data_IF_444493940807
#
_entry.id   IF_444493940807
#
_cell.length_a   1.000
_cell.length_b   1.000
_cell.length_c   1.000
_cell.angle_alpha   90.00
_cell.angle_beta   90.00
_cell.angle_gamma   90.00
#
_symmetry.space_group_name_H-M   'P 1'
#
loop_
_entity.id
_entity.type
_entity.pdbx_description
1 polymer ?
#
# COMPACT_ATOMS: atom_id res chain seq x y z
N UNK A 1 29.19 6.27 11.21
CA UNK A 1 28.11 6.57 12.10
C UNK A 1 26.97 8.04 11.73
N UNK A 2 28.22 9.24 11.74
CA UNK A 2 27.57 10.49 11.25
C UNK A 2 27.13 10.66 9.39
N UNK A 3 27.46 9.44 9.11
CA UNK A 3 27.11 10.23 7.68
C UNK A 3 25.75 9.31 7.25
N UNK A 4 25.54 8.49 8.69
CA UNK A 4 24.28 7.67 8.31
C UNK A 4 22.90 8.46 8.94
N UNK A 5 23.55 8.94 9.69
CA UNK A 5 22.55 10.53 10.87
C UNK A 5 22.15 11.09 9.48
N UNK A 6 23.13 12.06 8.88
CA UNK A 6 23.25 12.83 8.11
C UNK A 6 22.24 12.12 7.03
N UNK A 7 22.01 10.80 6.18
CA UNK A 7 21.07 10.15 5.63
C UNK A 7 20.32 10.45 5.71
N UNK A 8 19.61 10.20 6.83
CA UNK A 8 18.26 9.90 7.50
C UNK A 8 17.95 11.31 8.14
N UNK A 9 18.73 12.38 7.80
CA UNK A 9 18.19 13.61 8.29
C UNK A 9 17.43 14.05 6.95
N UNK A 10 18.29 14.05 5.23
CA UNK A 10 18.44 14.45 4.54
C UNK A 10 16.69 13.76 4.13
N UNK A 11 16.24 12.43 4.20
CA UNK A 11 15.23 12.32 3.76
C UNK A 11 13.97 12.58 4.41
N UNK A 12 14.26 13.39 5.95
CA UNK A 12 13.13 13.91 6.35
C UNK A 12 12.83 15.26 5.83
N UNK A 13 13.57 15.70 5.33
CA UNK A 13 13.22 17.28 4.54
C UNK A 13 12.67 17.20 3.20
N UNK A 14 12.00 15.97 2.55
CA UNK A 14 11.37 16.34 1.49
C UNK A 14 9.91 15.78 1.76
N UNK A 15 9.28 15.68 2.69
CA UNK A 15 8.20 16.04 3.51
C UNK A 15 7.37 17.77 2.69
N UNK A 16 7.46 17.44 1.54
CA UNK A 16 6.66 18.59 0.91
C UNK A 16 5.04 18.48 1.65
N UNK A 17 4.84 19.47 2.74
CA UNK A 17 3.86 20.36 2.88
C UNK A 17 3.18 20.61 1.40
N UNK A 18 2.62 19.57 0.83
CA UNK A 18 2.09 19.74 -0.18
C UNK A 18 0.31 20.14 0.83
N UNK A 19 -0.51 21.95 0.74
CA UNK A 19 -1.65 22.08 0.87
C UNK A 19 -1.76 21.43 0.03
N UNK A 20 -2.82 20.51 -0.17
CA UNK A 20 -3.66 19.80 -0.76
C UNK A 20 -4.83 20.64 -1.16
N UNK A 21 -4.56 21.64 -2.39
CA UNK A 21 -5.51 22.48 -3.49
C UNK A 21 -6.56 21.57 -3.25
N UNK A 22 -7.84 21.95 -3.00
CA UNK A 22 -9.07 21.07 -3.21
C UNK A 22 -9.27 20.30 -4.73
N UNK A 23 -9.27 18.99 -4.68
CA UNK A 23 -9.11 19.27 -6.16
C UNK A 23 -10.80 19.42 -6.78
N UNK A 24 -10.89 20.48 -7.27
CA UNK A 24 -11.79 20.83 -8.32
C UNK A 24 -12.48 19.66 -9.34
N UNK A 25 -13.19 19.07 -8.68
CA UNK A 25 -13.79 17.72 -9.56
C UNK A 25 -14.43 18.73 -10.49
N UNK A 26 -14.04 18.44 -12.39
CA UNK A 26 -14.48 19.55 -13.36
C UNK A 26 -15.97 18.82 -13.62
N UNK A 27 -16.67 17.83 -12.85
CA UNK A 27 -17.87 16.70 -13.14
C UNK A 27 -18.79 16.70 -12.25
N UNK A 28 -18.74 17.73 -10.96
CA UNK A 28 -19.81 18.40 -9.94
C UNK A 28 -20.58 19.10 -10.85
N UNK A 29 -22.08 19.22 -10.60
CA UNK A 29 -22.71 20.00 -11.73
C UNK A 29 -23.08 21.53 -10.75
N UNK A 30 -22.91 21.00 -9.14
CA UNK A 30 -22.91 21.90 -8.19
C UNK A 30 -21.99 22.90 -8.17
N UNK A 31 -22.22 24.34 -7.38
CA UNK A 31 -21.16 24.91 -7.02
C UNK A 31 -20.13 24.62 -5.70
N UNK A 32 -18.93 24.29 -5.89
CA UNK A 32 -19.12 23.94 -4.29
C UNK A 32 -18.57 25.38 -3.24
N UNK A 33 -19.23 25.31 -2.10
CA UNK A 33 -19.08 26.41 -1.48
C UNK A 33 -18.80 26.28 -0.10
N UNK A 34 -17.43 27.06 1.02
CA UNK A 34 -17.25 26.85 2.21
C UNK A 34 -18.57 26.19 3.40
N UNK A 35 -18.08 25.27 4.14
CA UNK A 35 -19.05 24.70 5.03
C UNK A 35 -18.63 25.77 6.23
N UNK A 36 -19.73 26.07 6.99
CA UNK A 36 -19.16 26.81 7.95
C UNK A 36 -19.47 26.27 9.64
N UNK A 37 -18.62 25.79 10.05
CA UNK A 37 -18.49 25.32 11.31
C UNK A 37 -18.68 25.79 12.70
N UNK A 38 -19.36 25.95 13.78
CA UNK A 38 -19.61 26.15 14.41
C UNK A 38 -19.20 25.73 15.59
N UNK A 39 -18.15 25.54 16.47
CA UNK A 39 -17.49 23.91 17.22
C UNK A 39 -16.79 24.84 18.16
N UNK A 40 -17.41 24.02 19.88
CA UNK A 40 -16.49 24.92 20.92
C UNK A 40 -15.20 24.05 21.36
N UNK A 41 -14.12 24.75 21.04
CA UNK A 41 -12.84 24.24 21.59
C UNK A 41 -12.28 23.75 22.72
N UNK A 42 -13.31 24.04 23.84
CA UNK A 42 -13.49 22.83 24.87
C UNK A 42 -15.22 22.92 25.59
N UNK A 43 -15.44 21.85 26.44
CA UNK A 43 -16.92 21.37 26.46
C UNK A 43 -17.60 22.32 27.54
N UNK A 44 -17.10 23.54 28.25
CA UNK A 44 -17.63 24.96 28.11
C UNK A 44 -16.75 26.14 27.86
N UNK A 45 -16.27 26.07 26.65
CA UNK A 45 -15.02 27.21 26.36
C UNK A 45 -15.99 28.07 25.03
N UNK A 46 -15.66 29.19 24.52
CA UNK A 46 -16.04 29.97 23.39
C UNK A 46 -16.47 29.19 22.17
N UNK A 47 -17.20 29.50 21.47
CA UNK A 47 -17.28 29.16 19.92
C UNK A 47 -16.39 29.43 19.19
N UNK A 48 -15.80 28.76 18.08
CA UNK A 48 -14.99 29.41 16.61
C UNK A 48 -15.72 28.88 15.48
N UNK A 49 -15.69 29.80 14.59
CA UNK A 49 -15.99 29.66 13.63
C UNK A 49 -14.55 28.64 12.52
N UNK A 50 -15.38 27.75 12.26
CA UNK A 50 -14.02 27.26 11.01
C UNK A 50 -14.66 27.15 9.89
N UNK A 51 -14.11 27.41 8.43
CA UNK A 51 -14.41 27.65 7.32
C UNK A 51 -13.75 26.08 6.65
N UNK A 52 -14.15 24.90 5.72
CA UNK A 52 -13.96 23.87 5.54
C UNK A 52 -14.50 22.74 5.59
N UNK A 53 -13.69 21.49 5.45
CA UNK A 53 -14.34 20.14 5.47
C UNK A 53 -13.72 19.71 7.07
N UNK A 54 -14.35 18.50 7.59
CA UNK A 54 -14.17 17.89 8.78
C UNK A 54 -13.05 17.48 9.03
N UNK A 55 -11.85 17.51 8.32
CA UNK A 55 -10.40 17.41 8.61
C UNK A 55 -10.16 18.76 8.86
N UNK A 56 -10.59 19.75 8.56
CA UNK A 56 -10.16 21.31 8.63
C UNK A 56 -10.44 21.51 9.86
N UNK A 57 -11.57 21.35 10.71
CA UNK A 57 -12.04 21.44 11.76
C UNK A 57 -11.59 20.78 12.69
N UNK A 58 -10.83 19.25 12.54
CA UNK A 58 -10.21 18.81 13.50
C UNK A 58 -8.58 18.95 13.42
N UNK A 59 -8.15 19.71 12.34
CA UNK A 59 -6.96 20.63 12.40
C UNK A 59 -6.78 22.23 13.61
N UNK A 60 -8.17 22.34 13.15
CA UNK A 60 -8.12 23.73 14.48
C UNK A 60 -8.07 23.26 15.29
N UNK A 61 -9.11 22.59 15.71
CA UNK A 61 -9.47 22.02 17.37
C UNK A 61 -8.10 21.11 17.86
N UNK A 62 -7.91 20.63 16.98
CA UNK A 62 -6.31 19.92 17.73
C UNK A 62 -5.00 21.15 17.83
N UNK A 63 -4.87 22.08 16.90
CA UNK A 63 -4.36 23.29 17.22
C UNK A 63 -4.87 24.13 18.57
N UNK A 64 -5.85 24.75 18.50
CA UNK A 64 -6.32 24.82 20.08
C UNK A 64 -6.29 24.49 21.00
N UNK A 65 -6.91 23.47 21.33
CA UNK A 65 -6.34 22.54 22.47
C UNK A 65 -6.09 21.27 22.08
N UNK A 66 -4.66 20.80 22.21
CA UNK A 66 -4.43 19.94 22.01
C UNK A 66 -5.33 17.76 22.62
N UNK A 67 -5.90 18.74 23.74
CA UNK A 67 -6.85 17.69 24.88
C UNK A 67 -8.09 17.22 24.69
N UNK A 68 -8.61 17.94 23.47
CA UNK A 68 -9.87 18.23 23.12
C UNK A 68 -10.86 16.98 22.91
N UNK A 69 -10.16 15.75 22.31
CA UNK A 69 -10.21 14.52 21.91
C UNK A 69 -10.85 13.85 23.02
N UNK A 70 -9.59 13.88 24.20
CA UNK A 70 -10.05 13.42 25.72
C UNK A 70 -11.49 13.85 26.56
N UNK A 71 -11.03 15.62 25.95
CA UNK A 71 -11.98 16.66 26.64
C UNK A 71 -13.53 16.31 26.19
N UNK A 72 -13.63 15.90 25.15
CA UNK A 72 -14.77 15.67 24.13
C UNK A 72 -15.38 14.27 24.29
N UNK A 73 -14.39 13.43 25.26
CA UNK A 73 -14.89 12.09 24.94
C UNK A 73 -14.94 11.17 24.03
N UNK A 74 -14.10 11.57 22.63
CA UNK A 74 -14.21 10.59 21.62
C UNK A 74 -13.76 9.42 21.92
N UNK A 75 -12.73 9.01 22.50
CA UNK A 75 -12.49 7.48 23.00
C UNK A 75 -13.84 6.53 23.27
N UNK A 76 -14.82 7.55 23.38
CA UNK A 76 -15.89 6.34 23.68
C UNK A 76 -17.30 6.36 22.67
N UNK A 77 -17.60 5.74 21.60
CA UNK A 77 -18.72 5.80 21.03
C UNK A 77 -19.94 6.39 22.16
N UNK A 78 -20.46 7.43 22.10
CA UNK A 78 -21.76 8.50 22.15
C UNK A 78 -23.19 7.65 21.73
N UNK A 79 -23.86 6.76 22.30
CA UNK A 79 -25.00 6.74 21.62
C UNK A 79 -25.06 7.51 21.10
N UNK A 80 -26.11 7.69 19.49
CA UNK A 80 -26.51 8.50 18.76
C UNK A 80 -27.76 8.96 19.74
N UNK A 81 -28.44 10.38 19.87
CA UNK A 81 -29.03 10.92 20.63
C UNK A 81 -30.64 10.39 20.09
N UNK A 82 -31.53 9.61 20.98
CA UNK A 82 -32.37 9.04 21.06
C UNK A 82 -33.85 9.49 19.99
N UNK A 83 -33.52 10.70 19.32
CA UNK A 83 -34.87 11.46 18.92
C UNK A 83 -34.85 12.45 17.98
N UNK A 84 -34.10 11.87 16.77
CA UNK A 84 -34.22 12.72 15.11
C UNK A 84 -35.73 11.70 14.73
N UNK A 85 -36.80 12.49 14.24
CA UNK A 85 -37.52 11.59 14.15
C UNK A 85 -37.50 11.75 12.10
N UNK A 86 -38.14 10.66 11.77
CA UNK A 86 -38.04 10.28 10.72
C UNK A 86 -38.58 11.38 9.74
N UNK A 87 -38.08 11.86 8.75
CA UNK A 87 -38.64 12.86 8.19
C UNK A 87 -39.40 11.56 6.52
N UNK A 88 -40.58 12.10 7.04
CA UNK A 88 -41.85 11.26 6.10
C UNK A 88 -41.62 11.74 4.96
N UNK A 89 -40.85 12.64 4.25
CA UNK A 89 -40.33 12.00 2.74
C UNK A 89 -39.70 11.46 2.18
N UNK A 90 -38.75 11.05 3.02
CA UNK A 90 -37.33 9.70 2.70
C UNK A 90 -37.94 8.46 1.74
N UNK A 91 -39.46 8.25 2.08
CA UNK A 91 -39.98 6.88 1.74
C UNK A 91 -39.81 6.74 0.20
N UNK A 92 -40.32 8.04 -0.58
CA UNK A 92 -40.58 7.83 -1.98
C UNK A 92 -39.92 8.04 -3.15
N UNK A 93 -38.58 8.08 -2.30
CA UNK A 93 -37.70 7.88 -3.77
C UNK A 93 -36.98 6.80 -4.29
N UNK A 94 -37.09 6.00 -4.70
CA UNK A 94 -37.19 4.78 -5.54
C UNK A 94 -35.40 5.07 -5.57
N UNK A 95 -35.05 3.53 -5.01
CA UNK A 95 -33.35 3.32 -4.99
C UNK A 95 -32.39 3.56 -6.14
N UNK A 96 -33.40 3.06 -7.52
CA UNK A 96 -32.40 3.94 -8.70
C UNK A 96 -32.34 5.33 -8.93
N UNK A 97 -33.09 6.13 -8.36
CA UNK A 97 -33.08 7.53 -8.23
C UNK A 97 -31.74 7.72 -7.37
N UNK A 98 -31.78 7.50 -6.32
CA UNK A 98 -31.10 7.42 -5.06
C UNK A 98 -29.10 6.96 -5.39
N UNK A 99 -29.26 5.44 -5.96
CA UNK A 99 -28.34 5.04 -5.70
C UNK A 99 -27.52 4.72 -7.07
N UNK A 100 -26.73 5.72 -6.85
CA UNK A 100 -25.72 5.71 -8.81
C UNK A 100 -26.67 6.50 -10.04
N UNK A 101 -26.98 7.60 -9.67
CA UNK A 101 -28.10 7.95 -10.41
C UNK A 101 -27.50 8.92 -11.89
N UNK A 102 -26.45 8.98 -11.77
CA UNK A 102 -25.05 9.31 -12.88
C UNK A 102 -23.94 7.81 -12.61
N UNK A 103 -23.65 8.01 -13.84
CA UNK A 103 -22.96 6.41 -14.11
C UNK A 103 -21.28 7.19 -14.41
N UNK A 104 -21.34 8.27 -14.17
CA UNK A 104 -19.77 9.13 -14.41
C UNK A 104 -18.96 9.32 -13.60
N UNK A 105 -20.37 9.48 -11.78
CA UNK A 105 -19.26 9.27 -10.31
C UNK A 105 -18.63 7.85 -10.12
N UNK A 106 -19.48 6.63 -10.84
CA UNK A 106 -19.09 5.20 -10.10
C UNK A 106 -19.41 5.21 -8.78
N UNK A 107 -18.75 3.97 -7.73
CA UNK A 107 -19.53 3.81 -6.78
C UNK A 107 -18.76 3.99 -5.47
N UNK A 108 -18.92 4.87 -4.25
CA UNK A 108 -18.25 5.02 -3.62
C UNK A 108 -17.75 4.41 -2.28
N UNK A 109 -16.40 4.21 -1.94
CA UNK A 109 -16.09 3.27 -0.67
C UNK A 109 -16.87 3.74 0.58
N UNK A 110 -17.67 2.60 1.19
CA UNK A 110 -18.15 2.90 2.45
C UNK A 110 -17.26 2.97 3.17
N UNK A 111 -16.44 2.50 3.56
CA UNK A 111 -15.38 2.19 4.67
C UNK A 111 -14.78 4.09 4.86
N UNK A 112 -14.46 4.73 3.69
CA UNK A 112 -14.03 6.31 4.34
C UNK A 112 -15.23 7.08 4.52
N UNK A 113 -16.31 6.68 3.65
CA UNK A 113 -18.04 7.56 4.36
C UNK A 113 -17.88 6.99 6.13
N UNK A 114 -17.93 6.03 6.40
CA UNK A 114 -18.04 5.37 7.01
C UNK A 114 -17.31 6.11 8.41
N UNK A 115 -15.83 6.45 8.21
CA UNK A 115 -15.20 7.13 8.87
C UNK A 115 -15.58 8.92 9.05
N UNK A 116 -16.14 9.23 7.81
CA UNK A 116 -16.68 10.36 7.75
C UNK A 116 -18.23 10.70 8.61
N UNK A 117 -18.89 9.37 8.37
CA UNK A 117 -20.15 9.56 9.37
C UNK A 117 -19.70 9.69 10.89
N UNK A 118 -18.61 9.04 11.44
CA UNK A 118 -18.27 8.81 12.66
C UNK A 118 -17.74 9.94 13.13
N UNK A 119 -16.82 11.07 12.22
CA UNK A 119 -16.39 12.21 12.65
C UNK A 119 -17.55 13.37 12.96
N UNK A 120 -18.67 12.91 11.77
CA UNK A 120 -19.48 13.83 12.43
C UNK A 120 -20.91 13.86 13.42
N UNK A 121 -20.92 12.38 13.84
CA UNK A 121 -21.65 11.72 14.76
C UNK A 121 -21.08 12.64 16.10
N UNK A 122 -19.87 12.96 16.42
CA UNK A 122 -19.09 13.50 17.64
C UNK A 122 -18.30 14.86 17.40
N UNK A 123 -18.64 15.57 16.32
CA UNK A 123 -18.81 17.10 16.16
C UNK A 123 -19.50 17.48 17.22
N UNK A 124 -19.25 18.25 17.56
CA UNK A 124 -20.06 19.71 18.87
C UNK A 124 -20.45 21.31 17.66
N UNK A 125 -21.90 21.28 17.65
CA UNK A 125 -21.86 22.25 17.26
C UNK A 125 -23.03 22.14 15.90
N UNK A 126 -23.27 23.39 15.15
CA UNK A 126 -24.58 23.44 14.13
C UNK A 126 -24.08 23.92 12.70
N UNK A 127 -23.99 23.10 11.82
CA UNK A 127 -23.70 23.26 10.11
C UNK A 127 -24.14 24.53 9.89
N UNK A 128 -23.79 25.56 9.53
CA UNK A 128 -24.59 26.15 8.75
C UNK A 128 -23.91 26.13 6.88
N UNK A 129 -24.79 26.09 6.16
CA UNK A 129 -24.97 25.99 4.56
C UNK A 129 -25.52 27.43 4.40
N UNK A 130 -24.58 28.52 2.94
CA UNK A 130 -25.43 29.13 2.71
C UNK A 130 -26.70 28.64 1.63
N UNK A 131 -27.42 30.04 0.87
CA UNK A 131 -28.29 29.80 0.29
C UNK A 131 -28.05 29.40 -1.16
N UNK A 132 -28.55 28.62 -1.79
CA UNK A 132 -28.98 28.27 -2.81
C UNK A 132 -29.34 29.21 -3.82
N UNK A 133 -29.81 28.56 -5.18
CA UNK A 133 -29.52 26.69 -5.46
C UNK A 133 -28.66 26.59 -6.11
N UNK A 134 -28.51 24.60 -5.81
CA UNK A 134 -27.05 24.12 -6.05
C UNK A 134 -25.83 24.90 -5.01
N UNK A 135 -26.22 25.33 -3.99
CA UNK A 135 -25.11 25.41 -3.29
C UNK A 135 -24.57 24.04 -2.14
N UNK A 136 -23.20 23.44 -2.94
CA UNK A 136 -22.96 22.59 -2.07
C UNK A 136 -21.91 22.48 -0.89
N UNK A 137 -22.02 22.30 -0.08
CA UNK A 137 -20.82 21.85 0.70
C UNK A 137 -19.93 20.42 0.72
N UNK A 138 -18.49 20.54 0.37
CA UNK A 138 -17.85 19.47 0.96
C UNK A 138 -17.48 18.87 2.35
N UNK A 139 -18.27 17.72 2.67
CA UNK A 139 -18.55 17.85 4.13
C UNK A 139 -16.79 16.77 4.48
N UNK A 140 -16.78 16.22 3.87
CA UNK A 140 -15.23 14.62 3.69
C UNK A 140 -15.36 14.55 2.16
N UNK A 141 -13.76 14.18 2.15
CA UNK A 141 -12.86 13.48 1.13
C UNK A 141 -12.37 12.47 1.94
N UNK A 142 -11.92 11.61 1.04
CA UNK A 142 -10.93 10.33 1.40
C UNK A 142 -10.97 9.22 0.46
N UNK A 143 -9.61 8.96 -0.16
CA UNK A 143 -9.40 8.03 -0.96
C UNK A 143 -10.81 8.33 -2.39
N UNK A 144 -11.37 7.62 -2.69
CA UNK A 144 -12.60 7.13 -3.70
C UNK A 144 -13.85 7.71 -3.29
N UNK A 145 -13.92 8.29 -2.04
CA UNK A 145 -15.18 8.55 -1.21
C UNK A 145 -15.58 10.10 -0.93
N UNK A 146 -16.36 10.53 -1.05
CA UNK A 146 -16.72 12.30 -1.00
C UNK A 146 -17.87 12.41 -0.13
N UNK A 147 -18.52 13.19 0.88
CA UNK A 147 -19.62 13.57 1.34
C UNK A 147 -20.16 14.93 1.14
N UNK A 148 -20.98 14.90 0.27
CA UNK A 148 -21.71 16.41 0.09
C UNK A 148 -22.84 16.65 0.91
N UNK A 149 -23.29 17.84 0.93
CA UNK A 149 -24.40 18.63 1.50
C UNK A 149 -24.82 19.45 0.90
N UNK A 150 -25.85 19.71 0.33
CA UNK A 150 -26.55 20.61 -0.84
C UNK A 150 -27.38 21.42 -0.07
N UNK A 151 -27.87 22.75 -0.81
CA UNK A 151 -28.81 23.34 -0.39
C UNK A 151 -29.50 24.08 -1.51
N UNK A 152 -30.76 23.66 -2.12
CA UNK A 152 -31.15 24.30 -3.26
C UNK A 152 -32.35 25.36 -3.08
N UNK A 153 -32.34 25.48 -1.40
CA UNK A 153 -33.12 26.82 -1.55
C UNK A 153 -32.28 27.69 -1.24
N UNK A 154 -33.54 28.80 -1.69
CA UNK A 154 -33.36 30.37 -1.66
C UNK A 154 -33.02 30.85 -0.47
N UNK A 155 -32.75 30.34 0.73
CA UNK A 155 -32.45 30.95 2.10
C UNK A 155 -31.25 29.57 2.39
N UNK A 156 -30.66 30.05 3.56
CA UNK A 156 -29.55 29.67 4.20
C UNK A 156 -30.27 28.35 5.06
N UNK A 157 -29.43 27.16 5.47
CA UNK A 157 -30.07 26.26 6.30
C UNK A 157 -29.04 26.22 7.37
N UNK A 158 -29.36 26.11 8.76
CA UNK A 158 -28.68 25.62 9.73
C UNK A 158 -29.47 24.04 10.32
N UNK A 159 -28.52 23.29 10.56
CA UNK A 159 -29.21 22.19 11.28
C UNK A 159 -28.93 22.37 12.86
N UNK A 160 -29.47 21.84 13.70
CA UNK A 160 -29.59 21.38 15.04
C UNK A 160 -28.24 20.29 15.41
N UNK A 161 -27.70 19.84 14.91
CA UNK A 161 -26.51 19.23 15.27
C UNK A 161 -26.26 18.37 13.47
N UNK A 162 -24.62 18.14 13.75
CA UNK A 162 -24.06 16.88 13.13
C UNK A 162 -24.22 15.79 12.84
N UNK A 163 -24.68 15.42 13.92
CA UNK A 163 -25.66 13.59 14.17
C UNK A 163 -26.89 14.03 12.82
N UNK A 164 -27.22 14.86 12.65
CA UNK A 164 -28.49 14.62 11.62
C UNK A 164 -27.63 14.74 10.26
N UNK A 165 -26.67 15.16 9.46
CA UNK A 165 -26.06 14.87 8.48
C UNK A 165 -25.16 13.43 8.38
N UNK A 166 -24.78 12.80 9.31
CA UNK A 166 -24.50 11.67 9.57
C UNK A 166 -25.56 10.40 9.55
N UNK A 167 -26.69 10.57 10.25
CA UNK A 167 -27.77 9.48 10.02
C UNK A 167 -28.02 9.87 8.47
N UNK A 168 -28.45 11.10 7.80
CA UNK A 168 -28.70 11.12 6.81
C UNK A 168 -27.90 10.42 5.83
N UNK A 169 -26.26 10.64 6.07
CA UNK A 169 -25.56 9.51 5.42
C UNK A 169 -25.35 8.33 5.15
N UNK A 170 -25.50 7.74 6.55
CA UNK A 170 -26.19 5.85 6.63
C UNK A 170 -27.34 5.43 6.18
N UNK A 171 -28.30 6.57 6.60
CA UNK A 171 -29.68 5.90 4.95
C UNK A 171 -29.60 6.08 3.61
N UNK A 172 -28.80 6.51 3.30
CA UNK A 172 -28.05 6.52 1.76
C UNK A 172 -27.22 5.57 1.97
N UNK A 173 -26.47 5.20 2.58
CA UNK A 173 -25.26 3.67 2.80
C UNK A 173 -26.67 2.53 2.65
N UNK A 174 -27.61 2.21 3.82
CA UNK A 174 -28.19 1.59 3.81
C UNK A 174 -29.04 1.12 2.50
N UNK A 175 -29.64 1.86 2.02
CA UNK A 175 -29.77 1.64 1.02
C UNK A 175 -29.25 1.67 -0.43
N UNK A 176 -27.93 2.52 -0.26
CA UNK A 176 -27.35 1.96 -1.82
C UNK A 176 -26.12 0.74 -1.46
N UNK A 177 -26.34 0.02 -0.36
CA UNK A 177 -25.25 -0.98 0.02
C UNK A 177 -25.77 -1.74 -1.12
N UNK A 178 -24.51 -2.33 -2.51
CA UNK A 178 -24.99 -3.06 -3.01
C UNK A 178 -23.80 -4.72 -2.07
N UNK A 179 -25.23 -5.40 -1.36
CA UNK A 179 -24.89 -6.44 -1.41
C UNK A 179 -24.96 -7.64 -2.66
N UNK A 180 -24.62 -8.95 -3.06
CA UNK A 180 -23.77 -9.77 -4.26
C UNK A 180 -25.09 -10.24 -4.30
N UNK A 181 -26.45 -10.27 -3.15
CA UNK A 181 -28.12 -10.41 -3.49
C UNK A 181 -29.11 -9.38 -4.05
N UNK A 182 -28.72 -8.53 -4.17
CA UNK A 182 -29.66 -7.39 -4.12
C UNK A 182 -28.80 -6.76 -6.05
N UNK A 183 -27.91 -7.64 -6.78
CA UNK A 183 -28.04 -7.33 -8.28
C UNK A 183 -29.10 -8.17 -8.59
N UNK A 184 -29.44 -9.09 -8.17
CA UNK A 184 -30.73 -9.88 -9.02
C UNK A 184 -31.33 -8.79 -9.29
N UNK A 185 -32.04 -7.27 -8.41
CA UNK A 185 -32.83 -6.41 -9.17
C UNK A 185 -32.43 -5.77 -10.05
N UNK A 186 -30.84 -5.83 -10.78
CA UNK A 186 -31.00 -5.39 -11.94
C UNK A 186 -30.42 -5.93 -12.91
N UNK A 187 -31.23 -6.79 -13.79
CA UNK A 187 -31.29 -7.63 -14.39
C UNK A 187 -29.33 -8.52 -15.17
N UNK A 188 -29.07 -9.53 -14.63
CA UNK A 188 -27.90 -10.31 -15.52
C UNK A 188 -27.68 -11.53 -14.83
N UNK A 189 -27.52 -12.21 -15.70
CA UNK A 189 -28.04 -13.79 -15.85
C UNK A 189 -27.51 -15.00 -15.65
N UNK A 190 -27.74 -15.43 -14.38
CA UNK A 190 -27.49 -16.98 -14.94
C UNK A 190 -26.03 -18.23 -14.25
N UNK A 191 -26.22 -18.62 -13.39
CA UNK A 191 -24.84 -19.62 -13.02
C UNK A 191 -24.79 -20.12 -11.51
N UNK A 192 -25.86 -20.92 -11.29
CA UNK A 192 -26.04 -22.15 -10.13
C UNK A 192 -24.76 -21.93 -8.36
N UNK A 193 -25.86 -22.42 -7.77
CA UNK A 193 -25.34 -22.78 -6.63
C UNK A 193 -24.60 -23.38 -6.57
N UNK A 194 -23.83 -23.36 -5.14
CA UNK A 194 -24.44 -23.88 -3.47
C UNK A 194 -23.23 -23.62 -2.62
N UNK A 195 -23.86 -23.41 -1.23
CA UNK A 195 -23.52 -23.57 0.05
C UNK A 195 -22.67 -22.30 0.26
N UNK A 196 -23.38 -21.37 1.46
CA UNK A 196 -23.44 -21.12 3.12
C UNK A 196 -22.13 -21.14 3.55
N UNK A 197 -21.28 -20.04 3.97
CA UNK A 197 -20.95 -19.84 5.37
C UNK A 197 -20.46 -18.47 5.64
N UNK A 198 -21.18 -18.07 6.67
CA UNK A 198 -21.30 -16.28 7.13
C UNK A 198 -20.27 -15.59 6.87
N UNK A 199 -20.14 -14.74 6.15
CA UNK A 199 -18.84 -13.66 6.36
C UNK A 199 -19.64 -12.80 7.52
N UNK A 200 -18.70 -13.23 8.61
CA UNK A 200 -18.51 -12.35 10.50
C UNK A 200 -17.74 -11.24 9.45
N UNK A 201 -18.34 -9.89 9.94
CA UNK A 201 -17.72 -8.65 9.80
C UNK A 201 -16.29 -8.40 10.33
N UNK A 202 -15.32 -8.60 9.03
CA UNK A 202 -14.17 -8.01 9.54
C UNK A 202 -13.89 -6.37 10.37
N UNK A 203 -14.35 -6.49 11.06
CA UNK A 203 -14.15 -5.32 12.51
C UNK A 203 -13.77 -6.22 13.80
N UNK A 204 -12.80 -6.72 14.38
CA UNK A 204 -12.47 -7.26 15.59
C UNK A 204 -12.08 -5.78 15.88
N UNK A 205 -12.90 -5.72 17.35
CA UNK A 205 -12.19 -4.89 17.85
C UNK A 205 -10.60 -5.06 19.01
N UNK A 206 -9.78 -5.76 18.31
CA UNK A 206 -8.85 -6.42 18.92
C UNK A 206 -7.82 -5.88 17.77
N UNK A 207 -6.27 -5.14 18.33
CA UNK A 207 -5.50 -4.64 17.21
C UNK A 207 -4.79 -6.26 16.79
N UNK A 208 -4.79 -7.30 17.38
CA UNK A 208 -4.70 -8.73 16.38
C UNK A 208 -5.60 -9.94 16.16
N UNK A 209 -6.29 -9.66 15.46
CA UNK A 209 -7.55 -10.79 14.61
C UNK A 209 -6.86 -11.56 14.11
N UNK A 210 -6.84 -12.62 14.36
CA UNK A 210 -6.00 -13.69 13.62
C UNK A 210 -6.94 -14.41 12.54
N UNK A 211 -8.36 -14.28 12.79
CA UNK A 211 -9.45 -14.02 11.74
C UNK A 211 -9.46 -13.50 10.71
N UNK A 212 -8.76 -12.53 10.46
CA UNK A 212 -8.75 -11.11 9.78
C UNK A 212 -7.61 -11.53 9.07
N UNK A 213 -6.43 -11.84 8.97
CA UNK A 213 -5.42 -12.58 8.46
C UNK A 213 -5.80 -14.03 7.90
N UNK A 214 -6.64 -14.67 8.22
CA UNK A 214 -7.50 -15.69 7.66
C UNK A 214 -8.19 -15.57 6.28
N UNK A 215 -9.11 -14.40 6.62
CA UNK A 215 -9.36 -13.85 5.64
C UNK A 215 -8.95 -13.18 4.50
N UNK A 216 -7.74 -12.19 4.90
CA UNK A 216 -7.04 -11.57 3.58
C UNK A 216 -6.41 -13.21 2.84
N UNK A 217 -5.89 -13.60 3.65
CA UNK A 217 -5.48 -15.15 3.02
C UNK A 217 -6.12 -15.69 2.37
N UNK A 218 -7.12 -15.77 2.13
CA UNK A 218 -7.79 -16.95 0.99
C UNK A 218 -8.71 -16.09 0.02
N UNK A 219 -9.00 -14.49 0.28
CA UNK A 219 -8.43 -13.84 -0.72
C UNK A 219 -7.43 -13.84 -1.86
N UNK A 220 -6.15 -14.15 -1.23
CA UNK A 220 -5.06 -14.43 -1.73
C UNK A 220 -4.89 -15.42 -2.97
N UNK A 221 -5.94 -16.70 -2.08
CA UNK A 221 -6.09 -18.11 -2.98
C UNK A 221 -7.58 -17.93 -3.78
N UNK A 222 -8.59 -16.73 -3.73
CA UNK A 222 -9.78 -16.63 -4.19
C UNK A 222 -9.77 -17.59 -5.73
N UNK A 223 -8.67 -17.35 -6.72
CA UNK A 223 -8.98 -17.82 -8.21
C UNK A 223 -7.57 -18.58 -8.20
N UNK A 224 -7.61 -19.88 -8.96
CA UNK A 224 -6.15 -21.02 -8.65
C UNK A 224 -5.28 -20.42 -9.73
N UNK A 225 -5.32 -19.00 -10.58
CA UNK A 225 -4.43 -18.37 -10.90
C UNK A 225 -3.71 -17.33 -9.57
N UNK A 226 -4.54 -16.22 -9.42
CA UNK A 226 -3.80 -15.67 -8.55
C UNK A 226 -3.24 -16.42 -7.27
N UNK A 227 -3.51 -17.38 -6.48
CA UNK A 227 -2.98 -18.35 -5.66
C UNK A 227 -1.46 -18.91 -6.37
N UNK A 228 -1.97 -19.11 -7.43
CA UNK A 228 -0.64 -19.68 -8.23
C UNK A 228 0.58 -18.57 -8.00
N UNK A 229 0.23 -17.53 -8.72
CA UNK A 229 1.06 -16.36 -8.81
C UNK A 229 1.45 -15.96 -6.83
N UNK A 230 0.98 -15.64 -6.41
CA UNK A 230 1.19 -15.86 -4.88
C UNK A 230 1.74 -16.56 -4.54
N UNK A 231 1.88 -17.57 -4.54
CA UNK A 231 2.76 -18.87 -4.20
C UNK A 231 4.14 -18.79 -4.73
N UNK A 232 3.81 -18.76 -6.16
CA UNK A 232 5.28 -18.28 -6.94
C UNK A 232 6.14 -16.90 -6.55
N UNK A 233 5.36 -16.03 -6.50
CA UNK A 233 5.85 -14.79 -5.94
C UNK A 233 6.69 -14.98 -4.21
N UNK A 234 6.30 -15.55 -3.05
CA UNK A 234 6.14 -16.00 -2.26
C UNK A 234 7.57 -16.88 -2.21
N UNK A 235 7.50 -17.99 -2.86
CA UNK A 235 9.15 -18.96 -3.17
C UNK A 235 9.97 -18.38 -3.85
N UNK A 236 9.87 -17.21 -4.99
CA UNK A 236 10.70 -15.96 -5.32
C UNK A 236 11.57 -15.69 -4.45
N UNK A 237 10.39 -15.09 -3.18
CA UNK A 237 10.93 -14.08 -1.91
C UNK A 237 11.99 -15.14 -0.95
N UNK A 238 11.75 -16.58 -0.97
CA UNK A 238 12.21 -16.97 -0.44
C UNK A 238 13.71 -17.56 -0.92
N UNK A 239 13.79 -17.83 -2.08
CA UNK A 239 14.94 -18.09 -2.84
C UNK A 239 15.47 -16.94 -2.56
N UNK A 240 15.47 -15.68 -3.17
CA UNK A 240 16.30 -14.42 -2.86
C UNK A 240 16.96 -14.31 -1.61
N UNK A 241 15.81 -14.74 -0.19
CA UNK A 241 16.35 -14.70 0.84
C UNK A 241 17.30 -15.33 1.42
N UNK A 242 17.42 -16.31 0.65
CA UNK A 242 18.45 -16.97 0.56
C UNK A 242 20.02 -16.68 -0.30
N UNK A 243 19.46 -16.34 -1.23
CA UNK A 243 20.71 -16.49 -2.40
C UNK A 243 21.48 -14.90 -2.03
N UNK A 244 20.32 -13.77 -2.04
CA UNK A 244 21.12 -12.32 -1.76
C UNK A 244 21.99 -12.36 -0.35
N UNK A 245 21.28 -12.85 0.65
CA UNK A 245 22.76 -12.92 1.82
C UNK A 245 23.91 -13.56 1.78
N UNK A 246 23.76 -14.85 1.42
CA UNK A 246 24.52 -15.79 0.91
C UNK A 246 26.08 -15.29 0.56
N UNK A 247 25.40 -14.04 -0.98
CA UNK A 247 26.83 -13.35 -1.11
C UNK A 247 26.55 -12.09 -0.32
N UNK A 248 25.89 -11.05 -0.08
CA UNK A 248 26.28 -9.85 0.29
C UNK A 248 26.62 -10.01 1.57
N UNK A 249 26.41 -11.02 2.72
CA UNK A 249 26.86 -11.16 4.06
C UNK A 249 28.38 -11.59 3.96
N UNK A 250 28.90 -12.52 3.08
CA UNK A 250 30.08 -13.07 3.09
C UNK A 250 31.23 -12.67 2.18
N UNK A 251 30.46 -11.36 1.54
CA UNK A 251 31.09 -10.94 0.36
C UNK A 251 32.26 -10.18 0.86
N UNK A 252 32.40 -9.79 2.29
CA UNK A 252 33.60 -9.34 2.70
C UNK A 252 35.03 -10.46 2.59
N UNK A 253 34.24 -11.75 3.00
CA UNK A 253 35.32 -13.03 3.43
C UNK A 253 35.81 -13.61 1.94
N UNK A 254 34.89 -13.72 0.81
CA UNK A 254 35.08 -13.79 -0.37
C UNK A 254 36.34 -12.87 -0.61
N UNK A 255 36.17 -11.08 -0.74
CA UNK A 255 36.79 -10.96 -1.11
C UNK A 255 38.19 -10.93 -0.13
N UNK A 256 38.71 -10.88 1.11
CA UNK A 256 39.69 -11.26 1.95
C UNK A 256 40.25 -12.48 1.31
N UNK A 257 39.68 -13.83 1.39
CA UNK A 257 40.58 -14.54 1.00
C UNK A 257 40.32 -15.04 0.07
N UNK A 258 39.68 -14.81 -0.97
CA UNK A 258 41.10 -14.46 -2.99
C UNK A 258 41.58 -13.50 -3.06
N UNK A 259 41.48 -12.31 -2.60
CA UNK A 259 42.20 -10.71 -2.26
C UNK A 259 43.67 -11.71 -1.68
N UNK A 260 43.72 -12.18 -0.58
CA UNK A 260 44.65 -13.02 -0.27
C UNK A 260 45.68 -13.71 -0.83
N UNK A 261 44.87 -14.79 -1.78
CA UNK A 261 45.34 -15.80 -2.62
C UNK A 261 46.08 -15.08 -3.76
N UNK A 262 45.96 -13.94 -3.95
CA UNK A 262 46.61 -12.87 -5.15
C UNK A 262 47.58 -11.85 -4.38
N UNK A 263 47.83 -12.32 -2.91
CA UNK A 263 48.99 -11.37 -2.70
C UNK A 263 48.38 -9.87 -1.89
N UNK A 264 46.86 -9.57 -1.78
CA UNK A 264 46.06 -8.53 -1.45
C UNK A 264 45.47 -8.79 -0.50
N UNK A 265 46.49 -8.89 1.28
CA UNK A 265 46.20 -9.20 2.52
C UNK A 265 45.71 -8.10 3.62
N UNK A 266 45.57 -6.80 2.77
CA UNK A 266 45.27 -5.81 3.97
C UNK A 266 43.78 -5.46 3.92
N UNK A 267 43.30 -5.39 5.05
CA UNK A 267 42.23 -5.17 5.06
C UNK A 267 41.77 -3.76 4.74
N UNK A 268 42.49 -2.87 4.22
CA UNK A 268 42.32 -1.27 3.59
C UNK A 268 41.82 -1.93 2.59
N UNK A 269 42.27 -2.65 1.64
CA UNK A 269 41.76 -3.15 0.07
C UNK A 269 40.51 -3.79 0.34
N UNK A 270 40.33 -5.20 0.93
CA UNK A 270 39.35 -5.56 1.30
C UNK A 270 37.97 -4.65 1.70
N UNK A 271 38.06 -3.89 2.33
CA UNK A 271 36.62 -2.41 2.72
C UNK A 271 36.87 -1.60 1.54
N UNK A 272 37.73 -1.20 1.04
CA UNK A 272 37.37 -0.52 -0.17
C UNK A 272 36.98 -0.97 -1.87
N UNK A 273 37.47 -2.77 -2.31
CA UNK A 273 36.94 -2.93 -2.62
C UNK A 273 35.35 -3.74 -2.23
N UNK A 274 34.62 -3.51 -1.37
CA UNK A 274 33.56 -4.05 -0.80
C UNK A 274 33.06 -2.79 -1.03
N UNK A 275 33.25 -1.15 -0.63
CA UNK A 275 32.19 -0.01 -1.11
C UNK A 275 32.19 0.10 -2.10
N UNK A 276 33.43 -0.47 -3.09
CA UNK A 276 33.32 -0.40 -4.74
C UNK A 276 31.77 -1.20 -5.08
N UNK A 277 32.05 -2.35 -4.56
CA UNK A 277 30.66 -3.44 -4.98
C UNK A 277 30.06 -2.77 -4.62
N UNK A 278 29.31 -2.47 -3.23
CA UNK A 278 28.14 -1.67 -3.22
C UNK A 278 27.86 -0.83 -3.83
N UNK A 279 28.48 0.03 -4.13
CA UNK A 279 28.22 1.44 -5.04
C UNK A 279 27.77 0.79 -7.08
N UNK A 280 28.32 -0.06 -7.02
CA UNK A 280 27.89 -0.48 -8.36
C UNK A 280 26.61 -1.32 -8.35
N UNK A 281 26.09 -1.94 -7.05
CA UNK A 281 24.99 -2.49 -7.08
C UNK A 281 23.73 -1.50 -6.95
N UNK A 282 23.82 0.11 -6.60
CA UNK A 282 22.98 1.01 -6.86
C UNK A 282 22.70 1.02 -8.02
N UNK A 283 23.28 1.09 -9.13
CA UNK A 283 23.28 0.94 -10.45
C UNK A 283 22.11 -0.09 -10.90
N UNK A 284 21.69 -1.06 -10.50
CA UNK A 284 21.35 -2.24 -10.60
C UNK A 284 19.48 -1.33 -11.32
N UNK A 285 18.97 -1.39 -9.91
CA UNK A 285 17.97 -0.86 -9.83
C UNK A 285 17.34 0.33 -10.89
N UNK A 286 18.50 1.28 -11.34
CA UNK A 286 18.40 2.27 -11.21
C UNK A 286 18.34 1.81 -13.32
N UNK A 287 18.75 0.78 -13.86
CA UNK A 287 18.96 -0.03 -15.28
C UNK A 287 17.36 -0.44 -14.93
N UNK A 288 17.22 -1.44 -13.98
CA UNK A 288 15.72 -2.21 -14.26
C UNK A 288 14.80 -1.52 -14.45
N UNK A 289 14.44 0.07 -13.65
CA UNK A 289 13.31 0.60 -13.87
C UNK A 289 12.89 1.12 -15.41
N UNK A 290 13.99 1.30 -16.58
CA UNK A 290 13.37 1.85 -17.65
C UNK A 290 13.38 0.22 -18.49
N UNK A 291 14.18 -1.05 -17.95
CA UNK A 291 13.60 -2.48 -18.56
C UNK A 291 12.20 -2.49 -18.34
N UNK A 292 11.65 -2.13 -17.47
CA UNK A 292 10.38 -2.66 -16.89
C UNK A 292 9.67 -2.39 -17.73
N UNK A 293 10.04 -0.78 -17.90
CA UNK A 293 8.70 0.10 -18.65
C UNK A 293 8.98 -0.20 -20.06
N UNK A 294 10.07 -0.93 -20.97
CA UNK A 294 10.37 -1.13 -22.44
C UNK A 294 9.44 -2.63 -22.70
N UNK A 295 8.91 -2.37 -24.08
CA UNK A 295 8.24 -3.28 -24.59
C UNK A 295 9.08 -3.98 -25.09
N UNK A 296 10.47 -3.82 -25.13
CA UNK A 296 11.48 -5.05 -26.04
C UNK A 296 11.99 -5.88 -24.83
N UNK A 297 11.81 -5.42 -23.79
CA UNK A 297 12.53 -6.39 -22.91
C UNK A 297 11.36 -7.26 -21.80
N UNK A 298 9.99 -7.37 -22.91
CA UNK A 298 8.86 -8.15 -22.08
C UNK A 298 8.31 -8.07 -20.56
N UNK A 299 8.59 -6.32 -20.12
CA UNK A 299 8.23 -5.87 -18.94
C UNK A 299 8.96 -5.94 -17.59
N UNK A 300 8.12 -6.61 -17.11
CA UNK A 300 8.67 -6.94 -15.40
C UNK A 300 9.07 -8.28 -15.55
N UNK A 301 8.31 -9.49 -16.15
CA UNK A 301 8.81 -10.76 -15.76
C UNK A 301 10.13 -10.96 -17.01
N UNK A 302 10.28 -10.18 -18.22
CA UNK A 302 11.11 -10.43 -18.77
C UNK A 302 12.32 -9.69 -18.28
N UNK A 303 12.51 -8.59 -17.60
CA UNK A 303 13.34 -8.13 -16.57
C UNK A 303 14.26 -8.69 -15.85
N UNK A 304 13.09 -9.67 -14.54
CA UNK A 304 13.38 -10.46 -13.96
C UNK A 304 14.21 -11.72 -14.29
N UNK A 305 14.21 -12.03 -15.86
CA UNK A 305 14.52 -13.32 -15.73
C UNK A 305 15.76 -13.16 -16.51
N UNK A 306 15.78 -12.36 -17.22
CA UNK A 306 17.43 -11.37 -17.55
C UNK A 306 18.38 -11.16 -16.32
N UNK A 307 17.61 -10.72 -15.27
CA UNK A 307 18.47 -10.36 -14.34
C UNK A 307 18.81 -11.38 -13.60
N UNK A 308 18.04 -12.70 -13.52
CA UNK A 308 18.63 -13.47 -12.64
C UNK A 308 19.64 -14.62 -13.79
N UNK A 309 18.99 -14.72 -14.87
CA UNK A 309 20.15 -15.63 -15.64
C UNK A 309 21.22 -14.83 -16.05
N UNK A 310 21.60 -13.31 -15.83
CA UNK A 310 22.85 -12.56 -15.78
C UNK A 310 23.57 -12.90 -15.01
N UNK A 311 23.23 -12.53 -13.90
CA UNK A 311 23.87 -12.97 -12.44
C UNK A 311 24.14 -14.25 -12.36
N UNK A 312 23.28 -15.72 -12.77
CA UNK A 312 24.06 -16.75 -12.64
C UNK A 312 25.44 -17.01 -13.25
N UNK A 313 25.13 -16.35 -15.05
CA UNK A 313 26.12 -16.04 -15.68
C UNK A 313 27.73 -15.83 -15.13
N UNK A 314 27.11 -14.73 -14.52
CA UNK A 314 28.67 -13.64 -13.69
C UNK A 314 29.24 -14.65 -12.18
N UNK A 315 28.16 -15.51 -11.64
CA UNK A 315 28.48 -16.51 -10.55
C UNK A 315 29.42 -17.61 -11.44
N UNK A 316 29.19 -18.47 -12.28
CA UNK A 316 30.03 -19.19 -13.21
C UNK A 316 31.39 -18.44 -13.26
N UNK A 317 31.59 -17.37 -13.85
CA UNK A 317 32.88 -16.81 -14.14
C UNK A 317 33.73 -16.32 -13.40
N UNK A 318 32.59 -15.94 -11.80
CA UNK A 318 33.58 -15.75 -10.59
C UNK A 318 34.37 -16.58 -10.41
N UNK A 319 34.19 -17.97 -10.47
CA UNK A 319 35.07 -19.44 -9.95
C UNK A 319 35.74 -19.55 -10.75
N UNK A 320 36.26 -18.74 -11.79
CA UNK A 320 37.70 -18.85 -13.06
C UNK A 320 38.52 -17.46 -12.62
N UNK A 321 38.06 -16.34 -11.80
CA UNK A 321 38.92 -15.42 -11.69
C UNK A 321 40.47 -16.08 -10.95
N UNK A 322 41.26 -15.42 -11.52
CA UNK A 322 42.93 -15.62 -11.64
C UNK A 322 43.63 -14.22 -11.17
N UNK A 323 43.07 -13.27 -11.04
CA UNK A 323 43.70 -11.80 -10.59
C UNK A 323 42.80 -11.22 -9.96
N UNK A 324 43.40 -10.27 -9.10
CA UNK A 324 42.91 -9.79 -8.11
C UNK A 324 41.77 -8.32 -8.96
N UNK A 325 41.86 -7.76 -9.82
CA UNK A 325 41.47 -6.78 -11.00
C UNK A 325 39.89 -8.08 -10.99
N UNK A 326 40.24 -8.81 -11.68
CA UNK A 326 38.71 -9.71 -12.28
C UNK A 326 37.99 -10.00 -10.71
N UNK A 327 38.51 -10.07 -9.96
CA UNK A 327 37.53 -10.83 -8.46
C UNK A 327 37.13 -9.51 -8.15
N UNK A 328 37.68 -7.98 -8.17
CA UNK A 328 36.79 -6.93 -8.30
C UNK A 328 35.82 -6.75 -9.26
N UNK A 329 36.07 -7.10 -10.46
CA UNK A 329 35.34 -6.47 -11.35
C UNK A 329 34.22 -7.78 -11.34
N UNK A 330 34.61 -8.62 -11.42
CA UNK A 330 33.45 -9.42 -11.54
C UNK A 330 32.38 -9.63 -10.18
N UNK A 331 32.75 -9.27 -9.14
CA UNK A 331 32.13 -8.99 -7.65
C UNK A 331 30.92 -7.82 -8.03
N UNK A 332 31.58 -6.80 -8.92
CA UNK A 332 30.54 -5.51 -9.12
C UNK A 332 29.92 -5.65 -9.90
N UNK A 333 30.03 -6.64 -10.90
CA UNK A 333 29.15 -7.17 -11.90
C UNK A 333 27.96 -7.84 -11.08
N UNK A 334 28.08 -8.69 -10.85
CA UNK A 334 27.46 -9.98 -9.76
C UNK A 334 26.68 -8.74 -9.24
N UNK A 335 27.03 -7.90 -8.18
CA UNK A 335 26.49 -6.81 -7.58
C UNK A 335 25.27 -6.29 -8.20
N UNK A 336 25.69 -5.48 -9.45
CA UNK A 336 25.22 -4.57 -10.09
C UNK A 336 23.61 -5.72 -10.80
N UNK A 337 23.81 -6.82 -11.69
CA UNK A 337 22.86 -7.38 -11.65
C UNK A 337 22.16 -8.47 -10.79
N UNK A 338 22.64 -8.53 -9.79
CA UNK A 338 21.38 -9.24 -8.41
C UNK A 338 20.26 -8.28 -8.01
N UNK A 339 20.95 -7.24 -7.98
CA UNK A 339 20.06 -6.29 -7.88
C UNK A 339 18.89 -5.76 -8.72
N UNK A 340 19.47 -6.26 -10.04
CA UNK A 340 18.20 -5.72 -11.04
C UNK A 340 17.07 -6.50 -10.66
N UNK A 341 17.22 -7.91 -11.03
CA UNK A 341 16.38 -8.95 -9.96
C UNK A 341 15.58 -8.39 -9.01
N UNK A 342 16.40 -8.14 -8.18
CA UNK A 342 15.82 -7.76 -6.34
C UNK A 342 14.91 -6.62 -6.68
N UNK A 343 15.08 -5.43 -7.43
CA UNK A 343 14.76 -4.48 -7.25
C UNK A 343 13.40 -4.51 -8.21
N UNK A 344 13.55 -5.58 -9.46
CA UNK A 344 12.04 -5.83 -9.96
C UNK A 344 10.89 -6.51 -9.26
N UNK A 345 11.64 -7.43 -8.26
CA UNK A 345 10.89 -8.52 -7.49
C UNK A 345 10.10 -7.60 -6.80
N UNK A 346 10.35 -6.34 -6.01
CA UNK A 346 9.97 -5.74 -4.75
C UNK A 346 8.98 -4.61 -5.88
N UNK A 347 9.05 -4.27 -7.28
CA UNK A 347 8.20 -3.38 -7.80
C UNK A 347 6.95 -4.21 -8.43
N UNK A 348 7.41 -5.92 -8.54
CA UNK A 348 6.22 -6.65 -8.82
C UNK A 348 5.23 -6.95 -8.03
N UNK A 349 5.98 -7.37 -6.81
CA UNK A 349 5.30 -7.96 -5.34
C UNK A 349 3.72 -7.13 -5.21
N UNK A 350 3.89 -6.07 -5.55
CA UNK A 350 2.59 -5.12 -5.64
C UNK A 350 1.90 -5.38 -6.24
N UNK A 351 2.30 -5.03 -7.55
CA UNK A 351 1.65 -4.93 -8.15
C UNK A 351 0.40 -6.34 -9.13
N UNK A 352 0.90 -7.44 -8.91
CA UNK A 352 0.05 -8.42 -9.00
C UNK A 352 -0.73 -8.96 -8.11
N UNK A 353 -0.62 -8.25 -6.37
CA UNK A 353 -0.99 -8.84 -5.81
C UNK A 353 -2.78 -7.74 -5.55
N UNK A 354 -3.86 -8.74 -5.23
CA UNK A 354 -4.90 -8.36 -5.25
C UNK A 354 -5.00 -6.44 -4.22
N UNK A 355 -5.37 -5.55 -4.75
CA UNK A 355 -5.61 -4.37 -3.84
C UNK A 355 -6.09 -4.45 -2.42
N UNK A 356 -7.02 -5.59 -1.91
CA UNK A 356 -7.56 -5.32 -0.82
C UNK A 356 -6.63 -6.19 0.01
N UNK A 357 -5.48 -6.84 -0.72
CA UNK A 357 -4.97 -8.38 0.55
C UNK A 357 -3.50 -7.79 0.36
N UNK A 358 -3.07 -6.98 -0.89
CA UNK A 358 -1.56 -6.61 -1.24
C UNK A 358 -0.97 -6.35 -0.10
N UNK A 359 -1.29 -5.68 1.06
CA UNK A 359 -0.25 -5.47 2.18
C UNK A 359 -0.42 -7.21 3.22
N UNK A 360 -0.96 -7.82 3.14
CA UNK A 360 -0.26 -9.09 3.95
C UNK A 360 -0.13 -10.33 3.06
N UNK A 361 -0.27 -10.04 1.71
CA UNK A 361 0.87 -10.65 0.67
C UNK A 361 2.08 -10.38 0.59
N UNK A 362 2.20 -8.92 0.48
CA UNK A 362 3.64 -8.39 0.73
C UNK A 362 4.49 -8.64 1.96
N UNK A 363 3.69 -8.28 3.11
CA UNK A 363 3.99 -8.92 4.88
C UNK A 363 4.45 -10.29 5.07
N UNK A 364 4.27 -11.25 4.41
CA UNK A 364 4.11 -12.56 4.45
C UNK A 364 5.76 -12.53 3.48
N UNK A 365 5.65 -12.12 2.45
CA UNK A 365 6.63 -12.23 1.34
C UNK A 365 8.04 -11.49 1.95
N UNK A 366 7.71 -10.50 2.69
CA UNK A 366 9.37 -10.44 3.24
C UNK A 366 9.62 -11.24 4.53
N UNK A 367 8.46 -11.64 4.74
CA UNK A 367 8.63 -12.13 6.44
C UNK A 367 9.31 -13.74 5.65
N UNK A 368 8.71 -14.38 4.48
CA UNK A 368 9.69 -15.32 4.60
C UNK A 368 11.07 -15.25 3.80
N UNK A 369 10.97 -13.92 3.22
CA UNK A 369 12.64 -13.59 2.79
C UNK A 369 13.59 -13.28 3.78
N UNK A 370 13.33 -13.15 5.02
CA UNK A 370 13.93 -12.95 6.21
C UNK A 370 14.28 -14.10 6.89
N UNK A 371 12.90 -15.35 6.97
CA UNK A 371 13.37 -16.62 7.60
C UNK A 371 14.50 -16.90 6.69
N UNK A 372 14.23 -17.23 5.15
CA UNK A 372 15.38 -17.45 4.53
C UNK A 372 16.89 -17.10 4.71
N UNK A 373 16.62 -15.69 5.13
CA UNK A 373 17.92 -14.98 5.47
C UNK A 373 18.90 -15.20 6.78
N UNK A 374 17.94 -15.83 7.70
CA UNK A 374 18.81 -16.55 9.04
C UNK A 374 19.10 -17.62 8.57
N UNK A 375 18.75 -18.51 7.48
CA UNK A 375 19.28 -19.66 7.34
C UNK A 375 20.03 -19.58 6.34
N UNK A 376 20.69 -18.42 5.67
CA UNK A 376 21.66 -18.16 5.11
C UNK A 376 22.79 -18.57 6.03
N UNK A 377 23.30 -18.12 7.18
CA UNK A 377 24.13 -17.82 8.21
C UNK A 377 23.98 -19.12 9.11
N UNK A 378 23.21 -19.87 8.83
CA UNK A 378 23.49 -21.22 8.90
C UNK A 378 24.44 -22.11 8.17
N UNK A 379 23.81 -22.46 6.96
CA UNK A 379 24.60 -22.61 5.99
C UNK A 379 25.74 -22.13 5.53
N UNK A 380 25.98 -21.09 6.29
CA UNK A 380 27.63 -20.47 6.51
C UNK A 380 28.63 -21.48 7.04
N UNK A 381 27.50 -21.62 8.01
CA UNK A 381 28.63 -22.23 9.41
C UNK A 381 29.08 -23.88 8.97
N UNK A 382 28.02 -24.36 8.03
CA UNK A 382 28.53 -25.86 7.61
C UNK A 382 29.48 -25.34 6.31
N UNK A 383 28.92 -24.37 5.12
CA UNK A 383 29.86 -24.23 3.87
C UNK A 383 31.30 -23.52 3.95
N UNK A 384 31.84 -24.00 3.86
CA UNK A 384 33.33 -23.69 3.79
C UNK A 384 33.48 -22.60 2.62
N UNK A 385 33.51 -21.08 3.35
CA UNK A 385 33.54 -19.70 2.33
C UNK A 385 34.75 -19.78 1.67
N UNK A 386 36.10 -20.64 1.51
CA UNK A 386 37.43 -20.60 1.12
C UNK A 386 37.27 -21.44 -0.46
N UNK A 387 35.85 -22.45 -0.76
CA UNK A 387 35.87 -23.15 -1.21
C UNK A 387 34.67 -22.32 -2.59
N UNK A 388 34.64 -22.55 -3.55
CA UNK A 388 33.85 -21.63 -4.78
C UNK A 388 32.02 -22.73 -4.54
N UNK A 389 31.74 -23.39 -3.26
CA UNK A 389 30.51 -24.48 -3.47
C UNK A 389 29.20 -22.84 -2.67
N UNK A 390 29.77 -22.52 -2.20
CA UNK A 390 28.08 -21.22 -1.69
C UNK A 390 27.86 -20.69 -3.26
N UNK A 391 28.84 -20.13 -4.01
CA UNK A 391 28.51 -19.31 -5.55
C UNK A 391 27.90 -20.46 -6.07
N UNK A 392 29.02 -21.51 -6.43
CA UNK A 392 27.61 -22.48 -6.84
C UNK A 392 26.17 -22.98 -6.63
N UNK A 393 26.11 -22.83 -5.55
CA UNK A 393 24.42 -23.03 -4.77
C UNK A 393 23.58 -21.19 -5.09
N UNK A 394 24.48 -20.21 -4.66
CA UNK A 394 23.95 -18.92 -5.23
C UNK A 394 23.87 -18.66 -6.85
N UNK A 395 24.46 -19.92 -7.56
CA UNK A 395 24.11 -19.75 -9.12
C UNK A 395 23.25 -21.30 -9.60
N UNK A 396 23.10 -21.71 -9.00
CA UNK A 396 21.82 -22.45 -8.95
C UNK A 396 20.54 -22.28 -8.45
N UNK A 397 20.82 -21.52 -7.29
CA UNK A 397 19.26 -20.57 -6.69
C UNK A 397 18.94 -20.05 -8.06
N UNK A 398 19.88 -18.88 -8.54
CA UNK A 398 19.13 -18.13 -9.25
C UNK A 398 18.73 -18.56 -10.66
N UNK A 399 19.37 -19.72 -11.51
CA UNK A 399 18.36 -20.54 -12.62
C UNK A 399 16.99 -20.90 -11.82
N UNK A 400 17.04 -21.20 -10.65
CA UNK A 400 15.49 -22.00 -10.02
C UNK A 400 14.54 -20.45 -10.02
N UNK A 401 14.83 -19.55 -9.95
CA UNK A 401 14.29 -17.91 -9.36
C UNK A 401 14.30 -17.72 -11.14
N UNK A 402 15.01 -17.80 -11.90
CA UNK A 402 14.88 -17.54 -13.49
C UNK A 402 13.50 -18.28 -14.14
N UNK A 403 13.72 -19.35 -13.94
CA UNK A 403 12.46 -20.62 -14.14
C UNK A 403 11.43 -19.93 -13.88
N UNK A 404 10.90 -19.75 -11.90
CA UNK A 404 10.30 -19.42 -11.02
C UNK A 404 9.33 -18.34 -12.10
N UNK A 405 10.54 -17.12 -12.03
CA UNK A 405 9.86 -15.62 -13.38
C UNK A 405 9.55 -16.12 -14.68
N UNK A 406 10.06 -17.35 -15.02
CA UNK A 406 9.13 -17.83 -16.49
C UNK A 406 7.76 -18.28 -16.06
N UNK A 407 7.61 -18.83 -14.75
CA UNK A 407 6.53 -19.49 -14.98
C UNK A 407 5.20 -18.60 -14.27
N UNK A 408 5.77 -17.29 -13.85
CA UNK A 408 4.74 -16.36 -13.76
C UNK A 408 3.45 -15.82 -14.83
N UNK A 409 2.40 -16.16 -14.16
CA UNK A 409 1.27 -16.36 -15.00
C UNK A 409 0.46 -14.84 -15.38
N UNK A 410 0.94 -13.87 -14.39
CA UNK A 410 0.76 -12.30 -14.71
C UNK A 410 1.71 -11.85 -15.09
N UNK A 411 1.65 -10.84 -16.37
CA UNK A 411 2.69 -10.01 -16.61
C UNK A 411 1.85 -8.41 -16.57
N UNK A 412 2.30 -7.84 -15.35
CA UNK A 412 1.82 -6.17 -14.98
C UNK A 412 1.73 -4.97 -16.37
N UNK A 413 2.22 -5.62 -17.09
CA UNK A 413 2.71 -4.63 -18.08
C UNK A 413 1.13 -4.13 -19.28
N UNK A 414 0.81 -2.90 -18.73
CA UNK A 414 -0.07 -2.38 -19.70
C UNK A 414 -1.38 -2.65 -19.28
N UNK A 415 -1.56 -3.52 -18.54
CA UNK A 415 -3.10 -3.74 -17.72
C UNK A 415 -2.79 -3.84 -16.67
N UNK A 416 -3.95 -2.78 -16.11
CA UNK A 416 -4.41 -2.29 -14.72
C UNK A 416 -4.80 -3.96 -14.07
N UNK A 417 -4.07 -4.39 -13.14
CA UNK A 417 -4.26 -4.94 -12.24
C UNK A 417 -5.59 -4.18 -11.35
N UNK A 418 -6.62 -4.42 -11.64
CA UNK A 418 -8.21 -3.84 -11.30
C UNK A 418 -9.18 -4.68 -11.13
#
# INVERSE_FOLDING_TARGET
MLLIIILTALIGLFSTQTLARPPTDPSFPYKIVPLHWNVPTTPSGPKITVTGTVQDVIASLTAANPNWKRDFKFDHIAEAPAHIKERDDWPWIPSSKLCAPDWSWGWAKIGPIQKGITYLQKQPGMPYLDAGPGACARISCSEKAAIYWCNDLLYPRVMGDYAYLAEGVQRIIDKCKRNEENLSACGGTTGSSNRRSGSVGAHANNKFSPMELVVHLKGLFETKKIGLSTSLIWFSWLLIGLAYPLYNVFLPTYLATRGASFGEDSQYITWRNYAIVNVCGILGPLLAGPMCASKWFWGRRGTMIIGALVTMIFFFCYTQVRSAAQNLGFNCAISFCLNIYYGTLYAYTPEVLPSAHRGTGNGIAIGLNRIMGIMSAVIATYADTSTPVPIYICAALYVVMAIVAAVFPFEPYGSRSS
#
